data_IF_597208151026
#
_entry.id   IF_597208151026
#
_cell.length_a   1.000
_cell.length_b   1.000
_cell.length_c   1.000
_cell.angle_alpha   90.00
_cell.angle_beta   90.00
_cell.angle_gamma   90.00
#
_symmetry.space_group_name_H-M   'P 1'
#
loop_
_entity.id
_entity.type
_entity.pdbx_description
1 polymer ?
#
# COMPACT_ATOMS: atom_id res chain seq x y z
N UNK A 1 6.97 -25.91 -0.44
CA UNK A 1 5.77 -24.94 -0.57
C UNK A 1 4.96 -24.46 0.62
N UNK A 2 4.11 -23.21 0.68
CA UNK A 2 3.22 -23.46 1.82
C UNK A 2 1.92 -22.75 0.99
N UNK A 3 0.93 -23.00 1.33
CA UNK A 3 -0.37 -22.59 0.55
C UNK A 3 -1.16 -21.83 2.26
N UNK A 4 -1.29 -20.47 1.57
CA UNK A 4 -2.10 -19.93 3.11
C UNK A 4 -3.03 -19.16 2.22
N UNK A 5 -4.68 -18.60 2.90
CA UNK A 5 -5.61 -17.96 2.48
C UNK A 5 -4.97 -16.62 2.48
N UNK A 6 -5.48 -15.52 1.87
CA UNK A 6 -5.56 -14.08 2.25
C UNK A 6 -5.60 -14.02 3.34
N UNK A 7 -6.69 -14.38 4.14
CA UNK A 7 -6.84 -13.60 5.37
C UNK A 7 -5.89 -14.22 6.47
N UNK A 8 -4.76 -15.42 6.01
CA UNK A 8 -3.93 -15.48 6.92
C UNK A 8 -2.98 -14.64 6.88
N UNK A 9 -2.68 -14.50 5.46
CA UNK A 9 -1.49 -13.98 4.86
C UNK A 9 -1.24 -12.30 5.66
N UNK A 10 -2.98 -11.68 6.00
CA UNK A 10 -3.32 -10.40 5.84
C UNK A 10 -2.52 -10.27 7.97
N UNK A 11 -2.70 -11.49 8.54
CA UNK A 11 -2.31 -11.53 10.10
C UNK A 11 -0.56 -11.60 10.41
N UNK A 12 0.37 -12.09 9.55
CA UNK A 12 1.78 -11.72 9.41
C UNK A 12 1.99 -10.59 9.02
N UNK A 13 2.33 -9.91 10.29
CA UNK A 13 2.83 -8.29 10.28
C UNK A 13 4.19 -8.26 9.71
N UNK A 14 4.41 -7.20 8.49
CA UNK A 14 5.61 -6.76 8.61
C UNK A 14 5.73 -5.81 9.53
N UNK A 15 7.33 -5.74 9.72
CA UNK A 15 8.28 -5.06 10.42
C UNK A 15 7.88 -3.55 10.70
N UNK A 16 8.04 -3.47 11.99
CA UNK A 16 7.64 -1.82 12.16
C UNK A 16 8.05 -0.49 11.48
N UNK A 17 9.35 -0.78 11.57
CA UNK A 17 10.32 0.11 10.75
C UNK A 17 9.94 0.38 8.92
N UNK A 18 9.21 -0.87 8.38
CA UNK A 18 8.98 -1.19 7.27
C UNK A 18 7.42 0.09 7.23
N UNK A 19 6.85 -0.37 7.93
CA UNK A 19 5.41 0.13 8.24
C UNK A 19 5.49 1.74 8.36
N UNK A 20 6.78 2.68 9.05
CA UNK A 20 7.16 3.72 9.47
C UNK A 20 7.21 4.08 8.19
N UNK A 21 8.41 3.56 7.54
CA UNK A 21 8.98 3.99 5.86
C UNK A 21 8.17 4.28 4.89
N UNK A 22 7.09 3.09 5.26
CA UNK A 22 6.45 3.43 4.07
C UNK A 22 4.84 4.50 4.61
N UNK A 23 4.34 4.84 5.84
CA UNK A 23 3.76 5.73 6.09
C UNK A 23 4.50 7.14 5.99
N UNK A 24 5.98 7.43 6.37
CA UNK A 24 6.71 8.69 6.22
C UNK A 24 6.64 9.26 4.38
N UNK A 25 7.09 8.13 3.63
CA UNK A 25 6.63 8.33 2.44
C UNK A 25 5.82 8.78 1.94
N UNK A 26 4.29 8.16 2.42
CA UNK A 26 3.34 8.26 1.60
C UNK A 26 3.07 9.68 2.25
N UNK A 27 3.03 10.13 3.23
CA UNK A 27 2.76 11.76 4.10
C UNK A 27 4.14 12.78 3.27
N UNK A 28 5.07 12.16 2.86
CA UNK A 28 5.98 13.02 1.65
C UNK A 28 5.38 13.58 0.56
N UNK A 29 4.87 12.17 -0.13
CA UNK A 29 4.77 12.26 -1.79
C UNK A 29 2.88 12.97 -1.24
N UNK A 30 2.32 12.95 -0.14
CA UNK A 30 0.87 13.73 -0.17
C UNK A 30 1.28 15.44 -0.20
N UNK A 31 2.52 15.57 0.68
CA UNK A 31 2.66 17.12 0.79
C UNK A 31 3.44 17.79 -0.24
N UNK A 32 4.06 17.50 -1.12
CA UNK A 32 4.28 17.67 -2.33
C UNK A 32 3.90 17.62 -3.46
N UNK A 33 2.34 16.71 -3.04
CA UNK A 33 1.00 17.34 -3.60
C UNK A 33 -0.16 18.25 -3.46
N UNK A 34 0.31 18.48 -1.91
CA UNK A 34 -0.44 19.72 -1.40
C UNK A 34 0.32 20.88 -2.29
N UNK A 35 1.52 21.01 -2.11
CA UNK A 35 2.33 22.15 -2.49
C UNK A 35 2.12 22.58 -4.00
N UNK A 36 2.31 21.32 -4.69
CA UNK A 36 2.31 21.77 -6.18
C UNK A 36 0.52 21.92 -6.76
N UNK A 37 -0.09 21.68 -6.08
CA UNK A 37 -1.34 22.03 -6.59
C UNK A 37 -1.83 23.55 -6.30
N UNK A 38 -1.08 24.35 -5.97
CA UNK A 38 -1.22 25.74 -5.74
C UNK A 38 -2.96 26.41 -4.85
N UNK A 39 -2.82 27.61 -5.19
CA UNK A 39 -3.80 28.14 -4.11
C UNK A 39 -5.26 28.57 -5.19
N UNK A 40 -5.53 27.53 -6.65
CA UNK A 40 -6.62 27.87 -7.34
C UNK A 40 -7.65 26.99 -6.28
N UNK A 41 -9.12 28.09 -6.81
CA UNK A 41 -10.57 27.78 -6.23
C UNK A 41 -11.00 26.14 -6.31
N UNK A 42 -10.25 26.02 -7.61
CA UNK A 42 -10.37 24.13 -8.07
C UNK A 42 -9.96 23.30 -7.38
N UNK A 43 -8.21 23.59 -6.72
CA UNK A 43 -7.46 22.80 -5.99
C UNK A 43 -7.99 22.70 -4.26
N UNK A 44 -8.96 23.73 -4.00
CA UNK A 44 -9.40 23.75 -2.27
C UNK A 44 -10.11 22.47 -2.06
N UNK A 45 -10.65 21.44 -2.71
CA UNK A 45 -11.42 20.17 -2.46
C UNK A 45 -10.80 19.35 -2.16
N UNK A 46 -9.60 19.06 -3.63
CA UNK A 46 -8.51 18.34 -3.33
C UNK A 46 -7.57 18.56 -2.46
N UNK A 47 -6.92 19.72 -2.01
CA UNK A 47 -5.98 20.15 -0.90
C UNK A 47 -6.79 19.62 0.22
N UNK A 48 -8.32 20.05 0.89
CA UNK A 48 -8.93 19.33 2.04
C UNK A 48 -8.42 17.94 2.28
N UNK A 49 -8.92 17.25 1.15
CA UNK A 49 -8.78 15.70 0.88
C UNK A 49 -8.01 15.30 1.72
N UNK A 50 -6.67 15.58 1.02
CA UNK A 50 -5.66 15.25 1.14
C UNK A 50 -4.71 15.82 2.54
N UNK A 51 -5.01 16.76 2.94
CA UNK A 51 -4.97 17.37 4.26
C UNK A 51 -5.52 16.10 5.18
N UNK A 52 -6.77 16.10 5.33
CA UNK A 52 -7.50 15.04 6.05
C UNK A 52 -6.84 13.19 5.74
N UNK A 53 -6.16 12.98 4.85
CA UNK A 53 -5.35 11.69 4.42
C UNK A 53 -4.16 12.07 5.26
N UNK A 54 -3.53 13.22 4.86
CA UNK A 54 -2.45 13.28 5.50
C UNK A 54 -2.41 13.63 7.11
N UNK A 55 -3.22 13.85 7.88
CA UNK A 55 -3.53 13.79 9.37
C UNK A 55 -3.98 12.27 9.67
N UNK A 56 -4.44 11.53 9.18
CA UNK A 56 -4.72 10.00 9.40
C UNK A 56 -3.53 9.19 9.52
N UNK A 57 -2.23 9.78 8.66
CA UNK A 57 -1.21 9.12 8.05
C UNK A 57 -0.23 8.98 9.57
N UNK A 58 -0.48 10.99 10.12
CA UNK A 58 0.12 11.03 11.38
C UNK A 58 0.05 10.11 12.19
N UNK A 59 -1.28 10.29 12.61
CA UNK A 59 -1.96 9.85 13.71
C UNK A 59 -1.39 7.94 13.60
N UNK A 60 -1.39 7.54 12.63
CA UNK A 60 -0.99 6.20 12.59
C UNK A 60 0.17 5.83 12.61
N UNK A 61 1.04 6.70 12.24
CA UNK A 61 2.70 7.01 12.70
C UNK A 61 3.05 7.09 14.26
N UNK A 62 2.13 8.12 14.92
CA UNK A 62 1.93 8.30 15.78
C UNK A 62 1.67 6.75 16.81
N UNK A 63 0.47 6.65 16.66
CA UNK A 63 0.15 5.13 17.44
C UNK A 63 1.45 3.88 17.17
N UNK A 64 2.06 3.79 16.06
CA UNK A 64 3.05 3.08 15.45
C UNK A 64 3.97 3.31 16.56
N UNK A 65 4.19 4.54 16.79
CA UNK A 65 5.81 4.82 17.75
C UNK A 65 4.82 4.60 19.54
N UNK A 66 4.33 4.55 19.96
CA UNK A 66 3.44 4.55 21.06
C UNK A 66 3.09 3.06 21.25
N UNK A 67 3.32 2.16 20.41
CA UNK A 67 2.67 0.79 20.53
C UNK A 67 4.09 0.18 20.17
N UNK A 68 5.43 0.29 20.64
CA UNK A 68 6.19 -0.73 20.22
C UNK A 68 6.01 -2.41 19.84
N UNK A 69 6.01 -3.19 19.30
CA UNK A 69 5.78 -4.41 19.21
C UNK A 69 5.70 -5.15 20.16
N UNK A 70 4.86 -6.25 20.41
CA UNK A 70 5.28 -7.14 21.37
C UNK A 70 5.83 -7.92 20.81
N UNK A 71 7.53 -8.24 21.39
CA UNK A 71 8.45 -9.16 20.59
C UNK A 71 8.16 -10.48 20.31
N UNK A 72 6.74 -10.80 20.26
CA UNK A 72 6.98 -12.36 20.37
C UNK A 72 5.95 -12.91 19.00
N UNK A 73 6.04 -12.00 18.42
CA UNK A 73 5.14 -11.90 16.88
C UNK A 73 6.78 -11.65 15.65
N UNK A 74 6.24 -12.94 14.72
CA UNK A 74 6.94 -13.42 13.97
C UNK A 74 6.84 -12.79 12.80
N UNK A 75 7.57 -11.51 11.87
CA UNK A 75 7.43 -10.89 10.81
C UNK A 75 7.32 -11.54 9.38
N UNK A 76 6.66 -10.86 8.30
CA UNK A 76 6.92 -11.31 6.98
C UNK A 76 8.72 -11.46 7.12
N UNK A 77 9.27 -10.66 7.29
CA UNK A 77 10.65 -10.75 6.89
C UNK A 77 11.42 -11.65 7.54
N UNK A 78 11.29 -12.30 8.81
CA UNK A 78 11.97 -13.43 9.54
C UNK A 78 11.08 -14.80 9.09
N UNK A 79 9.71 -14.76 8.44
CA UNK A 79 9.88 -16.19 7.66
C UNK A 79 10.67 -16.45 6.37
N UNK A 80 11.78 -15.78 5.58
CA UNK A 80 12.89 -16.40 5.64
C UNK A 80 12.16 -16.47 3.86
N UNK A 81 11.43 -15.92 3.53
CA UNK A 81 10.65 -16.37 2.16
C UNK A 81 11.34 -15.64 1.00
N UNK A 82 11.18 -16.23 0.19
CA UNK A 82 11.96 -15.39 -1.23
C UNK A 82 11.48 -15.61 -2.57
N UNK A 83 9.86 -16.17 -2.44
CA UNK A 83 8.57 -16.22 -3.80
C UNK A 83 7.90 -16.24 -2.73
N UNK A 84 6.74 -15.69 -3.55
CA UNK A 84 5.26 -15.43 -3.12
C UNK A 84 4.22 -15.34 -4.62
N UNK A 85 3.43 -16.34 -4.48
CA UNK A 85 2.78 -16.53 -5.57
C UNK A 85 1.22 -15.57 -5.09
N UNK A 86 0.59 -15.30 -5.75
CA UNK A 86 -0.65 -14.57 -4.93
C UNK A 86 -1.58 -14.71 -6.35
N UNK A 87 -2.59 -15.91 -5.80
CA UNK A 87 -3.64 -15.32 -6.88
C UNK A 87 -4.80 -15.19 -6.61
N UNK A 88 -5.68 -14.63 -7.04
CA UNK A 88 -6.78 -14.12 -7.29
C UNK A 88 -6.49 -12.33 -6.68
N UNK A 89 -5.11 -11.90 -7.54
CA UNK A 89 -4.69 -10.87 -7.46
C UNK A 89 -5.72 -9.64 -7.26
N UNK A 90 -6.49 -9.28 -8.03
CA UNK A 90 -7.50 -8.59 -8.13
C UNK A 90 -8.30 -7.96 -6.99
N UNK A 91 -8.53 -9.01 -6.01
CA UNK A 91 -8.72 -8.63 -4.63
C UNK A 91 -7.81 -7.84 -3.72
N UNK A 92 -6.73 -6.92 -4.54
CA UNK A 92 -5.66 -6.47 -3.64
C UNK A 92 -5.90 -4.53 -4.41
N UNK A 93 -6.38 -4.82 -5.27
CA UNK A 93 -6.52 -3.62 -6.57
C UNK A 93 -6.68 -1.77 -5.65
N UNK A 94 -7.52 -1.85 -4.52
CA UNK A 94 -7.66 -0.76 -3.45
C UNK A 94 -6.05 -0.06 -2.88
N UNK A 95 -4.88 -0.23 -3.80
CA UNK A 95 -3.46 0.60 -3.03
C UNK A 95 -3.38 2.42 -3.82
N UNK A 96 -3.56 2.71 -2.15
CA UNK A 96 -3.21 4.13 -2.35
C UNK A 96 -2.41 4.44 -3.03
N UNK A 97 -2.78 5.28 -4.17
CA UNK A 97 -1.69 5.92 -5.43
C UNK A 97 -2.08 7.38 -5.14
N UNK A 98 -0.92 8.10 -4.94
CA UNK A 98 -0.60 10.09 -4.99
C UNK A 98 -0.72 9.89 -6.23
N UNK A 99 -1.86 10.37 -7.46
CA UNK A 99 -1.78 10.96 -8.86
C UNK A 99 -1.99 11.99 -9.07
N UNK A 100 -0.98 12.92 -9.59
CA UNK A 100 -1.69 14.16 -9.97
C UNK A 100 -2.59 14.59 -11.16
N UNK A 101 -2.59 13.14 -11.95
CA UNK A 101 -3.68 12.82 -12.10
C UNK A 101 -5.33 13.31 -11.64
N UNK A 102 -5.89 14.34 -12.00
CA UNK A 102 -7.41 14.28 -11.10
C UNK A 102 -8.17 13.40 -12.30
N UNK A 103 -9.41 12.74 -11.27
CA UNK A 103 -10.34 12.14 -11.89
C UNK A 103 -9.90 11.59 -12.85
N UNK A 104 -9.35 10.27 -12.42
CA UNK A 104 -9.23 9.27 -13.83
C UNK A 104 -9.87 7.95 -13.23
N UNK A 105 -10.72 7.50 -13.90
CA UNK A 105 -11.76 6.55 -13.67
C UNK A 105 -11.11 5.55 -13.44
N UNK A 106 -11.82 5.00 -12.34
CA UNK A 106 -11.34 3.89 -11.45
C UNK A 106 -10.21 3.60 -10.84
N UNK A 107 -9.34 4.86 -10.35
CA UNK A 107 -8.41 5.14 -9.34
C UNK A 107 -9.08 5.65 -7.83
N UNK A 108 -8.77 4.50 -6.89
CA UNK A 108 -9.79 5.27 -5.75
C UNK A 108 -8.71 5.67 -4.78
N UNK A 109 -9.06 6.60 -4.77
CA UNK A 109 -7.79 7.57 -3.30
C UNK A 109 -8.21 6.81 -1.85
N UNK A 110 -8.83 5.72 -1.71
CA UNK A 110 -9.37 5.00 -0.46
C UNK A 110 -8.61 3.91 -0.32
N UNK A 111 -7.52 3.89 0.24
CA UNK A 111 -6.83 2.47 0.21
C UNK A 111 -7.04 1.36 1.31
N UNK A 112 -7.44 0.40 0.67
CA UNK A 112 -7.65 -0.97 1.63
C UNK A 112 -6.38 -1.26 2.34
N UNK A 113 -6.52 -1.76 3.57
CA UNK A 113 -5.29 -1.92 4.40
C UNK A 113 -4.69 -3.13 3.97
N UNK A 114 -5.46 -4.58 3.65
CA UNK A 114 -5.23 -5.53 3.14
C UNK A 114 -4.08 -5.04 1.77
N UNK A 115 -4.00 -4.17 1.17
CA UNK A 115 -3.72 -3.91 -0.45
C UNK A 115 -2.55 -3.38 0.14
N UNK A 116 -2.41 -2.43 1.31
CA UNK A 116 -1.40 -1.69 1.66
C UNK A 116 0.23 -2.58 1.94
N UNK A 117 -1.08 -3.74 3.19
CA UNK A 117 0.48 -4.64 3.49
C UNK A 117 0.68 -6.05 2.55
N UNK A 118 0.29 -6.03 1.62
CA UNK A 118 0.08 -6.95 0.26
C UNK A 118 1.73 -6.25 -0.01
N UNK A 119 1.38 -4.71 -0.46
CA UNK A 119 2.18 -4.06 -1.35
C UNK A 119 3.74 -3.87 -0.43
N UNK A 120 3.62 -3.98 1.35
CA UNK A 120 4.81 -3.77 1.33
C UNK A 120 5.60 -4.98 1.71
N UNK A 121 5.17 -6.36 2.27
CA UNK A 121 5.59 -7.92 1.51
C UNK A 121 6.32 -7.83 0.10
N UNK A 122 5.31 -7.09 -1.02
CA UNK A 122 5.95 -7.02 -2.36
C UNK A 122 7.33 -6.42 -2.10
N UNK A 123 7.23 -5.44 -1.91
CA UNK A 123 8.38 -4.75 -2.09
C UNK A 123 9.80 -5.03 -0.77
N UNK A 124 9.39 -5.77 0.25
CA UNK A 124 10.32 -6.71 0.86
C UNK A 124 11.11 -7.71 -0.14
N UNK A 125 9.86 -8.53 -0.67
CA UNK A 125 10.54 -9.75 -1.75
C UNK A 125 11.12 -9.19 -2.83
N UNK A 126 11.18 -8.26 -3.21
CA UNK A 126 11.69 -7.02 -4.64
C UNK A 126 13.01 -6.31 -3.90
N UNK A 127 12.78 -6.25 -2.85
CA UNK A 127 14.40 -5.98 -2.37
C UNK A 127 15.55 -7.19 -2.09
N UNK A 128 15.38 -8.00 -1.94
CA UNK A 128 15.74 -9.47 -1.82
C UNK A 128 15.96 -10.40 -3.04
N UNK A 129 15.17 -10.43 -3.86
CA UNK A 129 15.10 -10.87 -4.94
C UNK A 129 15.63 -10.00 -6.09
N UNK A 130 15.62 -9.13 -6.27
CA UNK A 130 15.80 -8.00 -7.27
C UNK A 130 14.70 -8.35 -8.71
N UNK A 131 13.67 -8.15 -7.97
CA UNK A 131 11.95 -7.98 -8.55
C UNK A 131 11.78 -9.38 -9.20
N UNK A 132 12.01 -10.62 -8.41
CA UNK A 132 12.19 -11.83 -9.27
C UNK A 132 11.33 -12.58 -8.25
N UNK A 133 10.60 -12.02 -6.93
CA UNK A 133 10.27 -12.78 -5.97
C UNK A 133 8.98 -12.63 -5.96
N UNK A 134 8.23 -12.32 -7.20
CA UNK A 134 6.23 -12.12 -6.69
C UNK A 134 6.10 -12.71 -8.25
N UNK A 135 4.55 -13.31 -8.06
CA UNK A 135 3.88 -13.67 -9.26
C UNK A 135 2.28 -13.33 -8.60
N UNK A 136 1.88 -12.75 -9.84
CA UNK A 136 0.07 -12.30 -9.67
C UNK A 136 -0.26 -13.04 -10.59
N UNK A 137 -1.55 -14.33 -10.21
CA UNK A 137 -2.53 -14.85 -11.10
C UNK A 137 -3.81 -14.29 -10.76
N UNK A 138 -4.33 -13.83 -12.01
CA UNK A 138 -5.75 -13.70 -11.62
C UNK A 138 -6.54 -14.39 -12.86
N UNK A 139 -7.80 -14.82 -12.67
CA UNK A 139 -8.91 -15.36 -13.57
C UNK A 139 -9.54 -14.10 -14.02
N UNK A 140 -9.55 -13.03 -14.00
CA UNK A 140 -10.51 -11.85 -14.08
C UNK A 140 -9.76 -10.68 -14.74
N UNK A 141 -8.56 -10.69 -15.41
CA UNK A 141 -7.72 -9.92 -15.90
C UNK A 141 -8.17 -8.52 -16.23
N UNK A 142 -9.41 -8.67 -16.75
CA UNK A 142 -9.95 -7.22 -17.59
C UNK A 142 -11.36 -7.07 -16.95
N UNK A 143 -11.52 -6.65 -15.89
CA UNK A 143 -12.49 -6.67 -15.14
C UNK A 143 -13.19 -5.26 -14.91
N UNK A 144 -12.39 -4.20 -15.45
CA UNK A 144 -12.55 -2.87 -15.71
C UNK A 144 -11.37 -2.54 -16.52
N UNK A 145 -10.99 -1.45 -17.49
CA UNK A 145 -10.08 -0.80 -17.87
C UNK A 145 -9.35 -0.20 -17.02
N UNK A 146 -9.94 0.36 -15.63
CA UNK A 146 -9.21 1.13 -14.73
C UNK A 146 -8.41 0.16 -13.67
N UNK A 147 -8.71 -1.47 -13.83
CA UNK A 147 -8.01 -2.13 -13.13
C UNK A 147 -6.21 -2.88 -13.64
N UNK A 148 -6.45 -2.54 -15.42
CA UNK A 148 -5.15 -2.72 -15.98
C UNK A 148 -4.30 -1.94 -15.80
N UNK A 149 -4.89 -0.62 -15.79
CA UNK A 149 -3.38 0.42 -14.96
C UNK A 149 -2.76 0.16 -13.48
N UNK A 150 -3.65 -0.92 -12.94
CA UNK A 150 -3.15 -1.27 -11.14
C UNK A 150 -2.35 -2.55 -11.38
N UNK A 151 -2.17 -3.26 -12.31
CA UNK A 151 -1.55 -4.37 -12.26
C UNK A 151 -0.33 -4.65 -13.29
N UNK A 152 -0.17 -3.50 -14.12
CA UNK A 152 0.96 -3.07 -14.73
C UNK A 152 2.22 -2.25 -13.64
#
# INVERSE_FOLDING_TARGET
AVIIGHSQLEKIPVSAERQERMIRRQINEITEGIESLGRSQSARFSVKQLEKTKRNLEAKLKRLAENPKRDDVVTFEELGIDKMFVDEAHSFKNLFLYTKMRNVAGIQQTEAQKSADLYMKCQYLDEITGGKGIVFATGTPYATPSQQLQTA
#
